data_IF_488601709739
#
_entry.id   IF_488601709739
#
_cell.length_a   1.000
_cell.length_b   1.000
_cell.length_c   1.000
_cell.angle_alpha   90.00
_cell.angle_beta   90.00
_cell.angle_gamma   90.00
#
_symmetry.space_group_name_H-M   'P 1'
#
loop_
_entity.id
_entity.type
_entity.pdbx_description
1 polymer ?
#
# COMPACT_ATOMS: atom_id res chain seq x y z
N UNK A 1 -11.26 -0.99 4.69
CA UNK A 1 -11.40 0.78 4.41
C UNK A 1 -12.16 1.90 5.02
N UNK A 2 -13.33 0.55 4.75
CA UNK A 2 -14.76 1.26 5.11
C UNK A 2 -14.76 1.87 6.44
N UNK A 3 -14.19 1.11 7.83
CA UNK A 3 -13.94 1.93 9.00
C UNK A 3 -13.96 2.74 9.36
N UNK A 4 -12.43 2.53 8.60
CA UNK A 4 -11.08 3.69 8.34
C UNK A 4 -11.71 5.23 7.96
N UNK A 5 -12.15 5.22 7.11
CA UNK A 5 -13.12 6.23 6.73
C UNK A 5 -14.09 6.92 6.94
N UNK A 6 -15.07 6.09 7.58
CA UNK A 6 -16.42 6.09 8.91
C UNK A 6 -15.51 6.92 9.97
N UNK A 7 -14.53 6.13 10.12
CA UNK A 7 -13.77 7.11 11.57
C UNK A 7 -13.63 8.24 11.09
N UNK A 8 -12.58 8.13 10.15
CA UNK A 8 -11.99 9.54 10.01
C UNK A 8 -13.06 10.59 9.47
N UNK A 9 -14.31 10.30 9.02
CA UNK A 9 -15.12 11.44 8.64
C UNK A 9 -15.77 11.70 10.01
N UNK A 10 -16.57 11.04 10.93
CA UNK A 10 -16.53 11.25 12.55
C UNK A 10 -15.80 12.16 13.28
N UNK A 11 -14.88 11.78 13.08
CA UNK A 11 -13.93 12.92 13.73
C UNK A 11 -13.68 14.23 13.05
N UNK A 12 -13.05 14.09 11.86
CA UNK A 12 -13.64 15.41 11.08
C UNK A 12 -14.44 16.35 11.14
N UNK A 13 -15.53 15.29 11.06
CA UNK A 13 -17.02 16.29 11.30
C UNK A 13 -17.24 16.89 13.00
N UNK A 14 -16.68 15.99 13.98
CA UNK A 14 -16.93 16.71 14.95
C UNK A 14 -15.98 17.68 15.47
N UNK A 15 -15.20 17.74 13.88
CA UNK A 15 -13.64 19.17 14.32
C UNK A 15 -14.40 20.17 13.64
N UNK A 16 -15.40 20.67 12.86
CA UNK A 16 -16.01 21.09 11.89
C UNK A 16 -15.07 21.67 10.75
N UNK A 17 -14.73 20.59 10.25
CA UNK A 17 -14.29 20.02 9.03
C UNK A 17 -15.08 20.41 7.31
N UNK A 18 -14.99 20.89 6.69
CA UNK A 18 -16.39 20.69 5.96
C UNK A 18 -16.10 19.13 4.54
N UNK A 19 -17.63 19.39 4.04
CA UNK A 19 -17.57 18.13 3.46
C UNK A 19 -16.61 17.70 3.10
N UNK A 20 -16.51 18.71 1.88
CA UNK A 20 -15.03 18.49 0.86
C UNK A 20 -14.14 18.01 1.43
N UNK A 21 -13.62 18.54 2.21
CA UNK A 21 -12.07 17.88 2.94
C UNK A 21 -12.26 16.18 3.26
N UNK A 22 -13.35 16.28 3.79
CA UNK A 22 -14.23 15.14 4.50
C UNK A 22 -14.12 13.88 3.20
N UNK A 23 -14.68 14.42 2.48
CA UNK A 23 -15.07 13.03 1.24
C UNK A 23 -13.67 12.89 0.80
N UNK A 24 -12.63 14.23 0.42
CA UNK A 24 -11.38 13.66 -0.16
C UNK A 24 -10.34 12.48 0.93
N UNK A 25 -10.86 12.88 1.81
CA UNK A 25 -9.99 12.33 3.37
C UNK A 25 -10.35 10.22 3.32
N UNK A 26 -11.87 10.04 2.68
CA UNK A 26 -12.23 9.23 2.46
C UNK A 26 -11.66 8.16 1.31
N UNK A 27 -11.68 9.68 0.06
CA UNK A 27 -10.89 9.33 -1.16
C UNK A 27 -9.86 8.42 -0.99
N UNK A 28 -9.02 9.21 -0.63
CA UNK A 28 -7.54 8.69 0.21
C UNK A 28 -6.95 7.50 0.66
N UNK A 29 -8.05 7.50 2.06
CA UNK A 29 -8.01 6.29 2.87
C UNK A 29 -8.49 5.06 1.65
N UNK A 30 -9.42 4.92 1.37
CA UNK A 30 -9.72 3.85 -0.22
C UNK A 30 -8.84 3.97 -0.94
N UNK A 31 -7.91 4.74 -1.48
CA UNK A 31 -6.36 4.34 -2.24
C UNK A 31 -5.26 3.89 -1.86
N UNK A 32 -5.37 3.25 -0.33
CA UNK A 32 -4.10 2.24 -0.04
C UNK A 32 -4.79 1.28 -0.42
N UNK A 33 -5.94 1.05 -0.64
CA UNK A 33 -6.53 -0.17 -0.87
C UNK A 33 -5.77 -1.71 -1.26
N UNK A 34 -5.65 -2.87 -1.11
CA UNK A 34 -4.71 -3.45 -1.51
C UNK A 34 -5.21 -3.89 -2.78
N UNK A 35 -6.40 -4.23 -3.64
CA UNK A 35 -7.06 -4.12 -4.84
C UNK A 35 -7.52 -3.07 -5.26
N UNK A 36 -7.21 -2.02 -5.08
CA UNK A 36 -8.00 -0.36 -5.20
C UNK A 36 -7.93 -0.48 -7.32
N UNK A 37 -8.99 -0.12 -7.36
CA UNK A 37 -8.96 0.35 -8.52
C UNK A 37 -9.35 1.89 -8.69
N UNK A 38 -8.30 3.06 -8.98
CA UNK A 38 -8.58 4.15 -9.07
C UNK A 38 -8.73 4.77 -9.64
N UNK A 39 -9.47 4.18 -11.14
CA UNK A 39 -10.81 4.56 -11.77
C UNK A 39 -11.74 4.51 -11.25
N UNK A 40 -11.88 4.36 -10.19
CA UNK A 40 -13.52 3.89 -9.36
C UNK A 40 -13.22 4.80 -8.32
N UNK A 41 -12.30 5.70 -8.05
CA UNK A 41 -12.69 6.90 -6.93
C UNK A 41 -13.33 7.99 -7.68
N UNK A 42 -14.32 8.44 -7.09
CA UNK A 42 -14.58 10.08 -7.80
C UNK A 42 -13.90 11.09 -7.05
N UNK A 43 -12.46 11.21 -7.43
CA UNK A 43 -11.83 12.28 -6.86
C UNK A 43 -12.58 13.58 -7.49
N UNK A 44 -12.68 14.82 -6.52
CA UNK A 44 -12.98 15.68 -6.98
C UNK A 44 -12.15 17.02 -7.76
N UNK A 45 -10.82 16.69 -7.98
CA UNK A 45 -9.83 16.96 -8.38
C UNK A 45 -8.84 16.44 -8.72
N UNK A 46 -8.02 16.76 -9.89
CA UNK A 46 -6.69 15.92 -10.33
C UNK A 46 -5.56 16.31 -8.94
N UNK A 47 -5.87 17.40 -8.35
CA UNK A 47 -4.77 17.41 -6.94
C UNK A 47 -4.75 16.72 -5.75
N UNK A 48 -6.18 16.14 -5.93
CA UNK A 48 -6.43 15.36 -4.48
C UNK A 48 -6.12 13.81 -5.45
N UNK A 49 -6.69 13.66 -6.57
CA UNK A 49 -6.19 12.08 -7.39
C UNK A 49 -4.38 11.94 -6.62
N UNK A 50 -3.69 13.26 -6.97
CA UNK A 50 -1.96 12.96 -7.08
C UNK A 50 -1.97 12.75 -5.46
N UNK A 51 -2.64 13.34 -4.32
CA UNK A 51 -2.48 13.39 -3.12
C UNK A 51 -2.47 11.83 -3.16
N UNK A 52 -3.75 11.09 -3.41
CA UNK A 52 -4.13 9.86 -3.35
C UNK A 52 -2.94 8.80 -3.52
N UNK A 53 -2.58 9.15 -4.61
CA UNK A 53 -1.08 8.65 -5.99
C UNK A 53 0.23 8.26 -4.57
N UNK A 54 0.14 9.55 -4.01
CA UNK A 54 1.71 9.77 -3.34
C UNK A 54 1.22 9.29 -1.94
N UNK A 55 0.04 9.46 -1.31
CA UNK A 55 -0.63 8.76 -0.16
C UNK A 55 -0.11 7.06 -0.17
N UNK A 56 -1.13 6.31 -1.61
CA UNK A 56 -1.00 4.90 -2.12
C UNK A 56 0.62 4.43 -1.80
N UNK A 57 1.42 5.17 -2.87
CA UNK A 57 2.77 4.96 -3.03
C UNK A 57 3.93 5.04 -1.71
N UNK A 58 3.46 5.77 -0.57
CA UNK A 58 4.51 6.38 0.66
C UNK A 58 3.78 5.14 1.70
N UNK A 59 2.69 4.65 1.50
CA UNK A 59 2.15 3.57 2.38
C UNK A 59 2.85 2.57 1.78
N UNK A 60 2.93 1.82 0.67
CA UNK A 60 3.30 0.56 0.46
C UNK A 60 4.95 0.49 0.32
N UNK A 61 5.48 1.41 -0.52
CA UNK A 61 7.19 1.86 -0.21
C UNK A 61 7.57 1.83 1.18
N UNK A 62 6.90 2.44 2.07
CA UNK A 62 7.04 2.97 3.73
C UNK A 62 7.23 1.57 4.30
N UNK A 63 6.65 0.69 3.99
CA UNK A 63 6.51 -0.67 4.65
C UNK A 63 7.20 -1.24 4.38
N UNK A 64 7.84 -1.80 2.90
CA UNK A 64 8.70 -2.73 2.33
C UNK A 64 9.74 -2.28 2.29
N UNK A 65 10.45 -1.27 2.09
CA UNK A 65 11.50 -0.36 2.52
C UNK A 65 12.36 -0.67 4.11
N UNK A 66 11.10 -1.05 5.03
CA UNK A 66 11.42 -0.82 6.83
C UNK A 66 12.40 -1.92 6.85
N UNK A 67 13.27 -1.69 7.49
CA UNK A 67 14.50 -2.80 7.45
C UNK A 67 14.03 -4.07 8.42
N UNK A 68 12.97 -3.78 9.09
CA UNK A 68 12.37 -5.23 9.74
C UNK A 68 11.34 -5.31 8.56
N UNK A 69 11.00 -5.41 7.73
CA UNK A 69 9.63 -5.78 6.91
C UNK A 69 9.36 -7.40 7.09
N UNK A 70 10.43 -7.76 6.40
CA UNK A 70 10.54 -9.33 6.28
C UNK A 70 9.53 -10.11 7.84
N UNK A 71 10.32 -9.16 9.30
CA UNK A 71 9.67 -9.96 10.36
C UNK A 71 8.16 -9.30 10.64
N UNK A 72 7.99 -7.86 10.31
CA UNK A 72 6.49 -7.91 9.97
C UNK A 72 5.39 -8.00 9.50
N UNK A 73 6.21 -9.13 8.44
CA UNK A 73 5.21 -10.21 7.61
C UNK A 73 4.70 -10.95 8.93
N UNK A 74 4.70 -11.65 9.42
CA UNK A 74 4.45 -12.77 10.42
C UNK A 74 3.29 -11.89 11.41
N UNK A 75 3.50 -10.55 11.64
CA UNK A 75 2.28 -9.62 12.53
C UNK A 75 1.12 -9.66 10.84
N UNK A 76 1.50 -9.14 9.83
CA UNK A 76 0.39 -8.84 9.66
C UNK A 76 -0.14 -10.27 8.79
N UNK A 77 0.33 -11.21 8.96
CA UNK A 77 -0.32 -12.49 8.77
C UNK A 77 -1.32 -13.14 9.66
N UNK A 78 -0.72 -12.93 10.85
CA UNK A 78 -1.57 -12.91 12.05
C UNK A 78 -3.02 -12.33 11.82
N UNK A 79 -2.82 -11.00 11.24
CA UNK A 79 -3.78 -9.72 11.59
C UNK A 79 -4.98 -10.06 10.51
N UNK A 80 -4.46 -10.90 9.14
CA UNK A 80 -5.28 -11.15 8.51
C UNK A 80 -5.96 -12.37 8.70
N UNK A 81 -5.26 -13.59 9.15
CA UNK A 81 -6.28 -14.29 10.08
C UNK A 81 -7.27 -13.57 11.01
N UNK A 82 -6.87 -12.76 12.15
CA UNK A 82 -7.79 -12.32 12.61
C UNK A 82 -9.13 -11.78 11.48
N UNK A 83 -8.50 -11.17 10.98
CA UNK A 83 -9.65 -10.37 10.23
C UNK A 83 -10.31 -11.00 9.45
N UNK A 84 -10.05 -12.28 8.90
CA UNK A 84 -10.87 -13.34 8.32
C UNK A 84 -11.49 -13.89 9.71
N UNK A 85 -11.51 -14.70 10.25
CA UNK A 85 -12.05 -15.08 11.77
C UNK A 85 -13.56 -14.10 11.98
N UNK A 86 -13.06 -12.22 12.59
CA UNK A 86 -14.24 -11.60 12.73
C UNK A 86 -14.69 -10.91 12.10
N UNK A 87 -14.78 -10.52 10.57
CA UNK A 87 -15.00 -9.80 9.98
C UNK A 87 -15.15 -10.63 8.44
N UNK A 88 -14.43 -11.86 8.24
CA UNK A 88 -14.63 -12.20 6.68
C UNK A 88 -14.23 -11.83 5.95
N UNK A 89 -13.70 -10.45 6.17
CA UNK A 89 -12.85 -9.63 5.54
C UNK A 89 -11.30 -10.15 5.05
N UNK A 90 -10.93 -10.00 4.00
CA UNK A 90 -8.54 -10.28 3.59
C UNK A 90 -9.02 -12.15 3.26
N UNK A 91 -10.14 -12.28 2.95
CA UNK A 91 -10.31 -13.68 3.23
C UNK A 91 -9.56 -14.38 1.75
N UNK A 92 -9.96 -13.50 0.66
CA UNK A 92 -8.79 -13.77 -0.91
C UNK A 92 -7.87 -13.18 -0.70
N UNK A 93 -7.00 -12.30 0.13
CA UNK A 93 -5.79 -12.06 0.18
C UNK A 93 -5.04 -13.23 1.39
N UNK A 94 -5.89 -13.51 1.87
CA UNK A 94 -4.97 -15.04 3.05
C UNK A 94 -4.86 -16.27 2.45
N UNK A 95 -6.52 -16.92 1.59
CA UNK A 95 -6.15 -17.14 0.44
C UNK A 95 -5.44 -18.03 -0.18
N UNK A 96 -4.17 -16.55 -0.57
CA UNK A 96 -2.94 -16.99 -1.43
C UNK A 96 -1.75 -17.64 -0.40
N UNK A 97 -1.86 -17.62 0.84
CA UNK A 97 -0.61 -17.53 1.76
C UNK A 97 -0.96 -18.83 2.65
N UNK A 98 -0.46 -20.04 2.70
CA UNK A 98 -0.61 -20.96 3.72
C UNK A 98 0.08 -20.73 5.20
N UNK A 99 1.00 -19.51 4.96
CA UNK A 99 1.35 -19.46 6.60
C UNK A 99 2.48 -18.17 6.64
N UNK A 100 2.40 -17.53 7.62
CA UNK A 100 3.91 -15.94 7.54
C UNK A 100 4.85 -16.62 6.93
N UNK A 101 5.79 -17.90 6.76
CA UNK A 101 6.93 -17.92 5.95
C UNK A 101 6.68 -18.84 4.58
N UNK A 102 5.41 -18.59 4.15
CA UNK A 102 5.15 -18.49 2.97
C UNK A 102 4.45 -17.10 2.28
N UNK A 103 4.15 -16.14 3.05
CA UNK A 103 4.23 -15.20 2.73
C UNK A 103 5.59 -14.50 2.42
N UNK A 104 6.35 -14.57 3.47
CA UNK A 104 7.66 -14.56 3.09
C UNK A 104 8.26 -14.56 2.23
N UNK A 105 7.82 -16.24 1.83
CA UNK A 105 8.79 -16.62 1.24
C UNK A 105 8.31 -15.94 -0.99
N UNK A 106 6.83 -15.94 -1.04
CA UNK A 106 6.33 -15.27 -2.07
C UNK A 106 6.43 -14.00 -2.32
N UNK A 107 7.27 -12.83 -1.16
CA UNK A 107 7.52 -11.44 -1.49
C UNK A 107 8.16 -11.21 -3.00
N UNK A 108 8.89 -12.00 -3.50
CA UNK A 108 9.46 -11.27 -4.62
C UNK A 108 8.42 -11.93 -5.37
N UNK A 109 7.44 -12.44 -5.55
CA UNK A 109 6.30 -12.46 -6.77
C UNK A 109 5.34 -11.55 -6.37
N UNK A 110 5.08 -11.45 -5.22
CA UNK A 110 3.93 -9.88 -4.86
C UNK A 110 4.69 -8.62 -5.16
N UNK A 111 5.75 -8.12 -5.20
CA UNK A 111 6.35 -7.40 -5.39
C UNK A 111 6.51 -7.46 -7.09
N UNK A 112 7.05 -8.28 -7.63
CA UNK A 112 6.21 -7.94 -9.50
C UNK A 112 5.70 -7.96 -10.09
N UNK A 113 4.52 -9.02 -9.28
CA UNK A 113 2.89 -8.73 -9.93
C UNK A 113 2.38 -7.44 -9.41
N UNK A 114 1.94 -7.19 -7.91
CA UNK A 114 1.01 -6.53 -7.38
C UNK A 114 1.56 -5.17 -7.33
N UNK A 115 2.81 -5.29 -6.27
CA UNK A 115 3.63 -3.45 -5.88
C UNK A 115 4.20 -3.00 -7.25
N UNK A 116 4.66 -3.63 -7.95
CA UNK A 116 4.50 -2.65 -9.45
C UNK A 116 3.20 -2.47 -9.97
N UNK A 117 2.82 -2.84 -10.43
CA UNK A 117 1.00 -2.83 -10.92
C UNK A 117 0.30 -1.79 -9.88
N UNK A 118 0.59 -1.50 -9.26
CA UNK A 118 -0.13 -0.69 -8.19
C UNK A 118 0.79 0.62 -8.27
N UNK A 119 2.43 0.77 -8.29
CA UNK A 119 2.79 1.51 -8.37
C UNK A 119 2.93 2.25 -10.09
N UNK A 120 2.90 1.59 -10.83
CA UNK A 120 2.93 1.78 -12.49
C UNK A 120 1.57 2.36 -12.52
N UNK A 121 0.77 1.85 -12.49
CA UNK A 121 -0.80 1.67 -13.51
C UNK A 121 -1.65 2.22 -12.22
N UNK A 122 -1.94 1.88 -10.68
CA UNK A 122 -3.17 2.53 -9.98
C UNK A 122 -2.30 4.02 -9.56
N UNK A 123 -1.36 4.17 -8.97
CA UNK A 123 -1.12 5.31 -8.51
C UNK A 123 -0.19 6.80 -9.63
N UNK A 124 -0.11 5.93 -10.87
CA UNK A 124 0.51 6.81 -12.09
C UNK A 124 1.74 6.83 -11.83
N UNK A 125 2.74 6.58 -11.46
CA UNK A 125 3.84 6.16 -11.72
C UNK A 125 4.91 7.22 -10.71
N UNK A 126 4.28 7.77 -9.53
CA UNK A 126 4.58 8.99 -8.79
C UNK A 126 5.58 8.28 -7.71
N UNK A 127 6.21 7.16 -7.70
CA UNK A 127 7.41 6.95 -7.12
C UNK A 127 8.60 7.43 -7.99
N UNK A 128 8.74 7.73 -9.06
CA UNK A 128 10.03 7.86 -9.79
C UNK A 128 10.26 9.05 -9.94
N UNK A 129 9.21 9.94 -8.88
CA UNK A 129 9.49 11.32 -8.38
C UNK A 129 10.77 11.19 -7.01
N UNK A 130 10.66 10.49 -6.50
CA UNK A 130 11.80 9.51 -5.46
C UNK A 130 13.23 9.71 -5.57
N UNK A 131 13.50 9.31 -7.19
CA UNK A 131 14.93 9.32 -7.60
C UNK A 131 15.58 10.56 -7.17
N UNK A 132 16.99 10.04 -6.40
CA UNK A 132 18.27 10.52 -6.30
C UNK A 132 19.65 10.73 -7.07
N UNK A 133 20.14 11.69 -7.30
CA UNK A 133 19.47 12.99 -8.08
C UNK A 133 17.94 12.48 -9.07
N UNK A 134 16.84 13.68 -9.21
CA UNK A 134 15.68 12.97 -9.60
C UNK A 134 16.51 12.67 -11.28
N UNK A 135 15.55 11.63 -11.76
CA UNK A 135 15.98 10.72 -13.22
C UNK A 135 16.94 9.89 -13.23
N UNK A 136 17.64 10.04 -12.06
CA UNK A 136 18.60 8.95 -11.84
C UNK A 136 18.43 7.43 -12.28
N UNK A 137 17.19 7.29 -11.94
CA UNK A 137 16.82 5.87 -11.55
C UNK A 137 17.49 5.15 -10.15
N UNK A 138 17.58 6.02 -9.36
CA UNK A 138 18.13 5.38 -7.86
C UNK A 138 17.42 5.89 -7.48
N UNK A 139 16.06 5.16 -6.27
CA UNK A 139 15.07 5.42 -5.72
C UNK A 139 15.44 4.66 -4.66
N UNK A 140 16.03 5.50 -3.22
CA UNK A 140 15.91 4.52 -2.12
C UNK A 140 15.62 3.84 -1.55
N UNK A 141 14.17 4.30 -1.69
CA UNK A 141 13.37 2.56 -1.52
C UNK A 141 13.33 1.86 -1.92
N UNK A 142 12.87 1.63 -2.98
CA UNK A 142 13.11 0.89 -4.16
C UNK A 142 14.66 -0.10 -4.05
N UNK A 143 15.48 0.69 -3.57
CA UNK A 143 16.92 0.09 -3.32
C UNK A 143 16.65 -0.82 -1.54
N UNK A 144 15.91 -0.15 -0.99
CA UNK A 144 16.02 -1.02 0.41
C UNK A 144 15.04 -1.87 0.48
N UNK A 145 13.78 -1.89 -0.42
CA UNK A 145 12.60 -3.26 -1.41
C UNK A 145 13.83 -4.32 -1.61
N UNK A 146 14.57 -3.82 -2.62
CA UNK A 146 14.98 -5.36 -3.04
C UNK A 146 16.17 -5.59 -2.15
N UNK A 147 16.73 -5.14 -1.46
CA UNK A 147 17.47 -5.82 -0.09
C UNK A 147 17.03 -6.43 0.70
N UNK A 148 15.87 -5.70 1.00
CA UNK A 148 14.55 -6.96 2.00
C UNK A 148 14.65 -8.12 1.19
N UNK A 149 14.24 -8.28 -0.27
CA UNK A 149 13.62 -9.28 -0.83
C UNK A 149 14.64 -10.37 -1.24
N UNK A 150 16.19 -9.62 -1.72
CA UNK A 150 17.31 -10.34 -1.59
C UNK A 150 17.50 -11.70 -0.36
N UNK A 151 17.26 -11.22 1.36
CA UNK A 151 17.19 -11.62 1.97
C UNK A 151 16.29 -13.22 2.22
N UNK A 152 15.41 -13.26 0.88
CA UNK A 152 14.54 -14.69 0.79
C UNK A 152 14.76 -14.97 -0.61
N UNK A 153 15.02 -14.24 -1.79
CA UNK A 153 15.24 -14.47 -2.88
C UNK A 153 16.68 -13.76 -3.05
N UNK A 154 18.06 -14.18 -3.11
CA UNK A 154 19.69 -13.58 -3.47
C UNK A 154 19.73 -13.60 -4.56
N UNK A 155 18.93 -13.97 -5.30
CA UNK A 155 19.21 -13.41 -7.34
C UNK A 155 18.71 -12.13 -7.59
N UNK A 156 17.47 -11.49 -6.66
CA UNK A 156 16.21 -10.56 -7.13
C UNK A 156 17.38 -9.84 -7.55
N UNK A 157 16.53 -9.07 -8.92
CA UNK A 157 16.99 -8.07 -9.22
C UNK A 157 15.42 -6.83 -9.54
N UNK A 158 15.63 -5.90 -9.44
CA UNK A 158 15.01 -4.68 -9.71
C UNK A 158 14.58 -4.58 -10.98
#
# INVERSE_FOLDING_TARGET
MNRSAEFANRYLRSRGYPSRDRIAVEHMIHSTGFFVDMTKIPFQSELEQMIAFALGTADLLGQMAAPNYLNELNNLFEEFQECVQRQGSAAETLAVYNSAEDMRAKTPQFFRGHVMRMLTVQWGGVYRFLERPLGSGKNPYLEAIAENIRKVDPGFKL
#
